data_IF_590302982151
#
_entry.id   IF_590302982151
#
_cell.length_a   1.000
_cell.length_b   1.000
_cell.length_c   1.000
_cell.angle_alpha   90.00
_cell.angle_beta   90.00
_cell.angle_gamma   90.00
#
_symmetry.space_group_name_H-M   'P 1'
#
loop_
_entity.id
_entity.type
_entity.pdbx_description
1 polymer ?
#
# COMPACT_ATOMS: atom_id res chain seq x y z
N UNK A 1 -24.31 -10.91 10.88
CA UNK A 1 -23.92 -11.55 9.76
C UNK A 1 -24.67 -11.33 8.33
N UNK A 2 -24.77 -10.80 7.54
CA UNK A 2 -25.96 -11.11 6.65
C UNK A 2 -25.86 -12.36 5.64
N UNK A 3 -26.86 -13.28 6.18
CA UNK A 3 -27.07 -14.66 5.30
C UNK A 3 -26.94 -13.77 3.73
N UNK A 4 -28.20 -12.67 3.58
CA UNK A 4 -28.00 -12.41 1.67
C UNK A 4 -26.66 -12.42 1.29
N UNK A 5 -26.05 -11.48 1.76
CA UNK A 5 -24.90 -11.37 1.28
C UNK A 5 -23.88 -12.62 0.91
N UNK A 6 -23.57 -13.53 1.95
CA UNK A 6 -22.89 -14.66 1.75
C UNK A 6 -23.43 -15.27 0.33
N UNK A 7 -24.73 -15.35 0.52
CA UNK A 7 -25.51 -16.21 -1.05
C UNK A 7 -25.10 -15.47 -2.70
N UNK A 8 -25.06 -14.06 -2.27
CA UNK A 8 -24.73 -13.11 -3.45
C UNK A 8 -23.24 -13.06 -3.98
N UNK A 9 -22.21 -13.82 -2.89
CA UNK A 9 -20.76 -13.39 -2.84
C UNK A 9 -20.84 -14.23 -4.30
N UNK A 10 -20.98 -15.99 -4.65
CA UNK A 10 -20.72 -16.30 -5.90
C UNK A 10 -21.37 -16.00 -7.44
N UNK A 11 -22.15 -15.08 -7.13
CA UNK A 11 -23.06 -14.56 -8.51
C UNK A 11 -22.12 -12.89 -8.71
N UNK A 12 -21.57 -12.73 -7.21
CA UNK A 12 -20.92 -10.96 -7.69
C UNK A 12 -19.84 -11.73 -8.40
N UNK A 13 -18.92 -12.65 -7.58
CA UNK A 13 -17.85 -13.39 -8.40
C UNK A 13 -17.98 -14.10 -9.68
N UNK A 14 -19.02 -14.32 -9.86
CA UNK A 14 -19.25 -14.62 -11.41
C UNK A 14 -19.26 -13.17 -12.60
N UNK A 15 -19.76 -12.44 -11.90
CA UNK A 15 -20.48 -11.03 -12.84
C UNK A 15 -18.49 -10.57 -13.14
N UNK A 16 -17.62 -10.95 -12.25
CA UNK A 16 -16.68 -10.05 -11.96
C UNK A 16 -15.55 -11.03 -13.15
N UNK A 17 -15.66 -12.16 -13.04
CA UNK A 17 -14.35 -13.24 -13.82
C UNK A 17 -14.67 -12.12 -15.56
N UNK A 18 -15.42 -11.73 -15.85
CA UNK A 18 -14.99 -11.31 -17.40
C UNK A 18 -14.55 -9.42 -17.42
N UNK A 19 -14.12 -9.35 -15.85
CA UNK A 19 -13.52 -8.03 -15.56
C UNK A 19 -12.07 -8.38 -15.09
N UNK A 20 -11.26 -9.48 -14.79
CA UNK A 20 -10.03 -9.90 -14.14
C UNK A 20 -9.40 -9.52 -15.67
N UNK A 21 -8.05 -9.54 -14.87
CA UNK A 21 -6.40 -9.06 -15.88
C UNK A 21 -6.63 -7.88 -16.70
N UNK A 22 -7.32 -7.04 -16.51
CA UNK A 22 -7.51 -5.70 -16.98
C UNK A 22 -8.59 -5.82 -18.71
N UNK A 23 -9.21 -6.96 -18.23
CA UNK A 23 -9.89 -7.47 -19.52
C UNK A 23 -11.37 -5.84 -19.39
N UNK A 24 -10.96 -4.89 -20.10
CA UNK A 24 -12.38 -3.65 -20.20
C UNK A 24 -12.25 -2.65 -19.23
N UNK A 25 -10.40 -2.75 -19.35
CA UNK A 25 -9.98 -1.35 -18.78
C UNK A 25 -8.90 -0.22 -20.42
N UNK A 26 -10.06 0.46 -20.30
CA UNK A 26 -9.16 1.71 -21.87
C UNK A 26 -7.95 2.11 -21.44
N UNK A 27 -7.55 2.86 -20.01
CA UNK A 27 -6.51 3.11 -19.83
C UNK A 27 -5.50 2.08 -20.03
N UNK A 28 -4.52 2.97 -20.63
CA UNK A 28 -3.24 2.15 -20.61
C UNK A 28 -2.48 1.98 -19.54
N UNK A 29 -2.40 2.82 -18.86
CA UNK A 29 -2.04 2.78 -17.16
C UNK A 29 -2.48 1.92 -16.20
N UNK A 30 -3.74 2.39 -16.32
CA UNK A 30 -4.51 1.31 -15.40
C UNK A 30 -4.69 -0.45 -15.82
N UNK A 31 -4.52 -0.65 -17.22
CA UNK A 31 -4.20 -1.64 -17.54
C UNK A 31 -2.95 -2.34 -17.65
N UNK A 32 -1.71 -1.75 -17.19
CA UNK A 32 -0.51 -1.92 -16.72
C UNK A 32 -0.24 -2.23 -15.65
N UNK A 33 -0.93 -0.57 -14.72
CA UNK A 33 -1.12 -1.38 -13.12
C UNK A 33 -1.65 -3.12 -12.65
N UNK A 34 -2.19 -3.28 -14.01
CA UNK A 34 -3.42 -4.88 -13.20
C UNK A 34 -2.67 -5.42 -13.80
N UNK A 35 -2.36 -5.72 -14.99
CA UNK A 35 -1.91 -6.82 -15.66
C UNK A 35 -0.07 -7.14 -14.79
N UNK A 36 0.45 -6.16 -14.62
CA UNK A 36 2.17 -6.36 -14.45
C UNK A 36 2.44 -6.13 -12.96
N UNK A 37 1.31 -5.09 -12.32
CA UNK A 37 1.82 -5.17 -10.87
C UNK A 37 0.60 -6.22 -9.68
N UNK A 38 -0.50 -5.93 -10.27
CA UNK A 38 -1.10 -6.67 -9.08
C UNK A 38 -1.70 -8.22 -9.59
N UNK A 39 -1.82 -8.36 -10.59
CA UNK A 39 -1.71 -9.85 -11.07
C UNK A 39 -0.45 -10.71 -11.42
N UNK A 40 0.62 -10.64 -11.06
CA UNK A 40 2.07 -10.42 -11.56
C UNK A 40 2.59 -11.57 -9.92
N UNK A 41 2.95 -13.20 -11.03
CA UNK A 41 3.05 -13.93 -9.63
C UNK A 41 4.87 -14.38 -10.10
N UNK A 42 5.52 -14.16 -10.87
CA UNK A 42 7.11 -13.87 -10.86
C UNK A 42 7.35 -13.65 -9.34
N UNK A 43 7.93 -15.09 -8.95
CA UNK A 43 8.71 -14.51 -7.43
C UNK A 43 9.91 -13.84 -7.62
N UNK A 44 10.28 -12.86 -6.28
CA UNK A 44 11.43 -11.59 -6.79
C UNK A 44 12.09 -12.75 -5.71
N UNK A 45 13.54 -12.11 -6.08
CA UNK A 45 14.94 -13.25 -5.47
C UNK A 45 14.68 -12.49 -3.89
N UNK A 46 14.57 -11.23 -3.76
CA UNK A 46 14.19 -10.82 -2.36
C UNK A 46 12.81 -11.06 -1.50
N UNK A 47 12.12 -11.64 -2.09
CA UNK A 47 10.86 -12.10 -1.01
C UNK A 47 11.19 -13.35 0.14
N UNK A 48 12.16 -14.35 -0.34
CA UNK A 48 12.53 -14.95 0.71
C UNK A 48 13.30 -14.18 2.00
N UNK A 49 14.37 -12.91 1.73
CA UNK A 49 14.75 -12.62 2.50
C UNK A 49 14.03 -11.79 3.45
N UNK A 50 13.35 -11.07 2.65
CA UNK A 50 11.86 -9.85 3.59
C UNK A 50 11.11 -10.84 4.06
N UNK A 51 10.60 -12.29 3.76
CA UNK A 51 9.44 -12.62 4.66
C UNK A 51 10.42 -13.24 6.06
N UNK A 52 11.42 -13.75 5.92
CA UNK A 52 12.61 -14.17 7.47
C UNK A 52 13.20 -12.75 7.79
N UNK A 53 13.13 -11.80 7.08
CA UNK A 53 13.09 -10.47 8.20
C UNK A 53 11.65 -10.34 8.94
N UNK A 54 10.53 -10.29 8.45
CA UNK A 54 9.51 -10.07 8.39
C UNK A 54 8.94 -10.58 9.82
N UNK A 55 9.52 -12.26 10.00
CA UNK A 55 9.59 -13.26 11.19
C UNK A 55 10.45 -12.92 12.10
N UNK A 56 11.19 -12.29 12.10
CA UNK A 56 12.19 -11.74 12.74
C UNK A 56 11.83 -10.33 14.01
N UNK A 57 11.14 -9.55 12.99
CA UNK A 57 10.89 -8.33 13.51
C UNK A 57 9.70 -8.80 14.23
N UNK A 58 8.82 -10.08 13.99
CA UNK A 58 7.23 -10.08 14.20
C UNK A 58 7.50 -10.82 15.83
N UNK A 59 8.92 -11.58 15.84
CA UNK A 59 9.26 -11.82 17.01
C UNK A 59 9.53 -11.10 18.14
N UNK A 60 10.64 -9.81 17.53
CA UNK A 60 11.00 -9.10 18.38
C UNK A 60 10.55 -7.92 19.04
N UNK A 61 8.64 -7.49 17.86
CA UNK A 61 7.85 -6.56 18.29
C UNK A 61 6.61 -7.02 19.12
N UNK A 62 6.36 -6.49 20.26
CA UNK A 62 5.34 -6.78 20.87
C UNK A 62 3.80 -6.47 20.43
N UNK A 63 2.73 -6.59 21.16
CA UNK A 63 1.53 -6.39 20.40
C UNK A 63 0.85 -5.11 19.53
N UNK A 64 1.73 -4.17 19.63
CA UNK A 64 1.52 -3.18 18.65
C UNK A 64 2.25 -2.95 17.21
N UNK A 65 2.66 -4.04 17.05
CA UNK A 65 3.30 -4.80 15.79
C UNK A 65 2.07 -5.31 14.76
N UNK A 66 1.81 -5.12 13.64
CA UNK A 66 1.04 -6.06 12.85
C UNK A 66 1.23 -6.45 11.02
N UNK A 67 1.40 -7.34 10.98
CA UNK A 67 1.62 -8.40 10.07
C UNK A 67 0.54 -7.37 9.11
N UNK A 68 1.08 -7.44 7.96
CA UNK A 68 0.24 -7.16 6.74
C UNK A 68 0.15 -8.62 5.76
N UNK A 69 -0.94 -8.90 5.34
CA UNK A 69 -1.52 -9.61 4.11
C UNK A 69 0.20 -9.99 3.39
N UNK A 70 0.30 -10.95 2.86
CA UNK A 70 1.81 -11.35 1.77
C UNK A 70 1.56 -10.77 0.60
N UNK A 71 0.11 -10.71 0.02
CA UNK A 71 -0.47 -9.98 -1.19
C UNK A 71 -0.36 -8.73 -0.91
N UNK A 72 -0.28 -8.00 0.18
CA UNK A 72 -0.27 -6.32 0.25
C UNK A 72 1.29 -6.32 0.36
N UNK A 73 2.41 -7.17 1.09
CA UNK A 73 3.27 -6.54 1.17
C UNK A 73 4.10 -6.79 -0.01
N UNK A 74 3.61 -7.75 -0.85
CA UNK A 74 4.47 -7.99 -1.93
C UNK A 74 4.25 -7.03 -3.09
N UNK A 75 3.12 -7.09 -2.79
CA UNK A 75 2.56 -5.79 -4.14
C UNK A 75 3.08 -4.23 -3.81
N UNK A 76 3.77 -4.13 -2.62
CA UNK A 76 4.08 -2.67 -2.12
C UNK A 76 5.02 -2.54 -2.78
N UNK A 77 6.18 -3.79 -2.13
CA UNK A 77 7.32 -4.10 -2.90
C UNK A 77 7.69 -3.62 -4.42
N UNK A 78 6.26 -4.43 -4.89
CA UNK A 78 6.29 -4.70 -6.50
C UNK A 78 6.71 -3.55 -7.37
N UNK A 79 5.50 -2.08 -6.49
CA UNK A 79 5.29 -1.04 -6.65
C UNK A 79 6.51 0.00 -6.93
N UNK A 80 7.13 0.07 -5.71
CA UNK A 80 8.33 0.49 -5.53
C UNK A 80 9.33 0.39 -6.27
N UNK A 81 9.26 -1.33 -6.77
CA UNK A 81 10.57 -1.12 -7.53
C UNK A 81 10.00 -0.79 -9.05
N UNK A 82 8.87 -1.08 -9.70
CA UNK A 82 8.14 -0.44 -10.47
C UNK A 82 8.20 1.08 -10.70
N UNK A 83 7.59 1.71 -9.70
CA UNK A 83 7.68 3.30 -10.06
C UNK A 83 9.26 4.07 -9.19
N UNK A 84 9.91 3.52 -8.87
CA UNK A 84 11.37 3.85 -8.67
C UNK A 84 11.28 5.41 -7.75
N UNK A 85 10.59 5.45 -6.79
CA UNK A 85 9.84 6.93 -5.87
C UNK A 85 11.54 7.31 -5.53
N UNK A 86 11.42 8.56 -5.62
CA UNK A 86 12.96 9.21 -4.32
C UNK A 86 12.20 9.37 -3.14
N UNK A 87 11.06 9.70 -3.19
CA UNK A 87 10.06 10.07 -1.63
C UNK A 87 9.45 9.23 -1.30
N UNK A 88 9.53 8.17 -0.28
CA UNK A 88 8.48 7.42 0.52
C UNK A 88 8.05 7.95 1.79
N UNK A 89 6.26 8.33 1.47
CA UNK A 89 5.65 8.40 2.76
C UNK A 89 5.00 7.33 3.51
N UNK A 90 4.98 6.92 4.18
CA UNK A 90 4.47 5.70 5.06
C UNK A 90 3.75 6.17 6.32
N UNK A 91 1.98 6.15 6.15
CA UNK A 91 1.45 6.83 7.16
C UNK A 91 0.38 5.65 7.84
N UNK A 92 0.46 5.57 9.40
CA UNK A 92 -0.17 4.89 10.01
C UNK A 92 0.24 3.95 11.15
N UNK A 93 -0.18 2.57 11.21
CA UNK A 93 0.12 1.89 12.11
C UNK A 93 1.58 1.07 12.03
N UNK A 94 2.62 1.02 12.68
CA UNK A 94 3.57 0.36 12.26
C UNK A 94 3.28 -1.44 12.02
N UNK A 95 3.93 -1.66 10.69
CA UNK A 95 3.74 -2.61 10.24
C UNK A 95 4.94 -3.60 9.01
N UNK A 96 4.58 -4.40 9.01
CA UNK A 96 5.63 -5.30 8.09
C UNK A 96 5.97 -4.27 6.54
N UNK A 97 5.07 -3.62 6.23
CA UNK A 97 4.79 -2.91 4.89
C UNK A 97 5.85 -2.10 4.94
N UNK A 98 6.27 -1.50 5.74
CA UNK A 98 7.31 -0.38 6.20
C UNK A 98 8.69 -1.03 6.11
N UNK A 99 9.41 -2.27 6.06
CA UNK A 99 10.07 -3.26 5.58
C UNK A 99 10.24 -3.23 4.05
N UNK A 100 9.22 -3.82 3.39
CA UNK A 100 8.60 -3.94 1.87
C UNK A 100 9.08 -2.71 1.37
N UNK A 101 8.48 -1.53 1.56
CA UNK A 101 8.26 -0.03 1.28
C UNK A 101 9.83 0.39 0.88
N UNK A 102 10.74 0.00 2.09
CA UNK A 102 12.20 0.74 1.84
C UNK A 102 12.70 -0.32 0.95
N UNK A 103 12.98 -1.82 1.18
CA UNK A 103 13.75 -2.69 0.52
C UNK A 103 13.38 -2.55 -1.08
N UNK A 104 12.14 -1.72 -2.07
CA UNK A 104 11.75 -1.85 -3.21
C UNK A 104 12.64 -1.30 -3.45
N UNK A 105 13.37 -0.03 -3.13
CA UNK A 105 14.44 1.01 -3.56
C UNK A 105 15.36 1.65 -1.99
N UNK A 106 16.41 1.02 -1.52
CA UNK A 106 17.08 1.18 -0.88
C UNK A 106 17.66 3.23 -0.68
N UNK A 107 17.54 3.63 -2.10
CA UNK A 107 18.12 4.67 -2.08
C UNK A 107 16.84 5.80 -1.55
N UNK A 108 15.62 5.48 -1.79
CA UNK A 108 14.37 6.15 -1.46
C UNK A 108 14.74 7.05 -0.12
N UNK A 109 14.58 8.06 -0.05
CA UNK A 109 14.53 8.77 1.23
C UNK A 109 12.72 8.26 2.06
N UNK A 110 12.70 7.47 3.02
CA UNK A 110 11.79 7.38 4.01
C UNK A 110 11.25 7.60 4.82
N UNK A 111 10.19 7.92 5.04
CA UNK A 111 9.29 8.79 6.36
C UNK A 111 8.28 8.30 6.79
N UNK A 112 8.04 7.21 7.89
CA UNK A 112 7.04 6.77 8.71
C UNK A 112 6.40 7.98 9.87
N UNK A 113 5.27 8.06 9.85
CA UNK A 113 4.17 8.59 10.34
C UNK A 113 3.43 7.84 11.24
N UNK A 114 3.10 7.71 12.46
CA UNK A 114 2.31 7.40 13.05
C UNK A 114 1.30 8.35 13.79
N UNK A 115 1.91 9.78 13.80
CA UNK A 115 1.01 11.18 13.98
C UNK A 115 1.53 11.85 13.55
N UNK A 116 1.00 12.75 13.23
CA UNK A 116 0.89 14.35 12.13
C UNK A 116 2.25 14.83 12.25
N UNK A 117 2.57 14.73 13.85
CA UNK A 117 3.37 15.52 14.44
C UNK A 117 4.99 14.93 13.99
N UNK A 118 5.19 13.72 13.43
CA UNK A 118 6.50 12.81 13.58
C UNK A 118 6.46 12.89 11.39
N UNK A 119 5.48 13.84 10.86
CA UNK A 119 5.77 13.89 9.63
C UNK A 119 6.50 14.54 8.79
N UNK A 120 7.26 14.44 8.83
CA UNK A 120 8.82 15.16 8.76
C UNK A 120 9.01 15.77 7.18
N UNK A 121 8.58 16.10 5.91
CA UNK A 121 8.77 16.37 4.79
C UNK A 121 9.75 17.57 4.45
N UNK A 122 11.16 17.69 4.12
CA UNK A 122 11.74 18.36 3.41
C UNK A 122 10.78 19.71 2.99
N UNK A 123 11.05 21.04 2.58
CA UNK A 123 10.75 21.77 1.97
C UNK A 123 11.11 22.09 0.50
N UNK A 124 10.12 21.34 -0.41
CA UNK A 124 10.29 21.67 -1.80
C UNK A 124 10.05 20.40 -2.29
N UNK A 125 10.46 19.77 -1.63
CA UNK A 125 10.46 17.68 -1.76
C UNK A 125 9.50 17.51 -1.74
N UNK A 126 9.27 16.80 -3.51
CA UNK A 126 7.90 16.01 -4.04
C UNK A 126 7.52 14.76 -3.08
N UNK A 127 6.58 14.87 -3.24
CA UNK A 127 6.06 13.03 -2.30
C UNK A 127 6.30 12.02 -3.77
N UNK A 128 7.11 11.11 -3.74
CA UNK A 128 6.51 10.29 -5.29
C UNK A 128 5.50 9.13 -4.77
N UNK A 129 5.56 8.71 -3.48
CA UNK A 129 4.91 7.80 -3.16
C UNK A 129 4.26 7.73 -1.79
N UNK A 130 3.00 7.69 -1.59
CA UNK A 130 2.30 7.76 -0.08
C UNK A 130 1.93 6.33 0.06
N UNK A 131 2.00 5.48 1.18
CA UNK A 131 0.99 4.46 1.57
C UNK A 131 0.41 4.86 2.81
N UNK A 132 -0.94 4.86 3.05
CA UNK A 132 -1.27 5.08 4.44
C UNK A 132 -2.41 4.08 4.60
N UNK A 133 -2.48 3.44 5.84
CA UNK A 133 -2.66 2.19 5.96
C UNK A 133 -3.38 2.19 7.45
N UNK A 134 -4.47 1.23 7.55
CA UNK A 134 -4.92 1.07 8.78
C UNK A 134 -4.79 2.21 10.15
N UNK A 135 -5.22 3.06 9.57
CA UNK A 135 -5.21 4.63 10.39
C UNK A 135 -6.46 4.61 10.58
N UNK A 136 -6.52 4.95 11.84
CA UNK A 136 -7.99 4.28 13.00
C UNK A 136 -8.63 6.04 13.18
N UNK A 137 -8.26 7.05 12.67
CA UNK A 137 -8.24 8.44 12.87
C UNK A 137 -8.66 8.76 11.35
N UNK A 138 -9.76 9.51 11.13
CA UNK A 138 -10.06 9.85 9.67
C UNK A 138 -9.43 11.09 9.77
N UNK A 139 -9.13 11.65 10.43
CA UNK A 139 -8.65 13.09 10.21
C UNK A 139 -7.00 13.27 10.24
N UNK A 140 -6.29 12.23 11.06
CA UNK A 140 -5.09 12.01 10.20
C UNK A 140 -5.16 11.63 8.85
N UNK A 141 -5.52 10.56 8.67
CA UNK A 141 -5.69 10.54 7.03
C UNK A 141 -6.09 11.20 5.88
N UNK A 142 -6.82 12.57 6.24
CA UNK A 142 -7.02 13.64 5.37
C UNK A 142 -6.10 14.74 5.66
N UNK A 143 -5.59 14.77 6.45
CA UNK A 143 -4.16 15.40 7.06
C UNK A 143 -3.50 15.60 5.74
N UNK A 144 -2.73 13.63 6.59
CA UNK A 144 -1.60 13.67 5.58
C UNK A 144 -1.80 13.27 3.97
N UNK A 145 -3.21 12.83 3.82
CA UNK A 145 -3.36 12.98 2.57
C UNK A 145 -3.17 14.56 1.50
N UNK A 146 -3.68 15.38 2.54
CA UNK A 146 -3.95 17.14 1.98
C UNK A 146 -2.26 17.46 1.55
N UNK A 147 -1.18 17.14 2.89
CA UNK A 147 -0.19 17.19 2.79
C UNK A 147 0.48 17.06 1.73
N UNK A 148 0.58 15.12 1.65
CA UNK A 148 1.26 15.03 0.58
C UNK A 148 0.54 15.43 -0.77
N UNK A 149 -0.34 15.02 -1.11
CA UNK A 149 -1.25 15.52 -2.11
C UNK A 149 -0.78 17.42 -2.72
N UNK A 150 -0.45 18.13 -1.92
CA UNK A 150 -0.21 19.59 -2.08
C UNK A 150 1.33 19.49 -2.36
N UNK A 151 2.31 18.17 -2.00
CA UNK A 151 3.49 17.79 -2.95
C UNK A 151 3.28 16.82 -3.68
N UNK A 152 2.75 16.42 -4.50
CA UNK A 152 2.36 15.22 -5.39
C UNK A 152 2.59 15.93 -6.53
N UNK A 153 3.38 15.17 -7.70
CA UNK A 153 3.38 15.26 -9.24
C UNK A 153 2.90 15.06 -9.66
N UNK A 154 2.42 14.70 -11.45
CA UNK A 154 1.79 13.67 -12.25
C UNK A 154 2.21 12.10 -12.06
N UNK A 155 3.41 12.15 -11.44
CA UNK A 155 3.83 10.62 -11.37
C UNK A 155 3.77 9.97 -9.94
N UNK A 156 3.46 10.90 -8.80
CA UNK A 156 2.61 10.44 -7.60
C UNK A 156 2.09 9.29 -7.59
N UNK A 157 2.45 8.13 -6.38
CA UNK A 157 1.09 7.25 -6.34
C UNK A 157 1.01 6.96 -5.15
N UNK A 158 -0.30 7.39 -4.56
CA UNK A 158 -0.81 6.79 -3.38
C UNK A 158 -2.15 5.76 -3.22
N UNK A 159 -1.97 5.03 -2.53
CA UNK A 159 -2.22 3.67 -1.94
C UNK A 159 -2.98 4.18 -0.64
N UNK A 160 -4.27 3.93 -0.49
CA UNK A 160 -4.56 3.86 0.69
C UNK A 160 -5.55 2.66 1.31
N UNK A 161 -5.12 2.01 2.03
CA UNK A 161 -4.95 0.43 2.74
C UNK A 161 -6.64 0.45 3.78
N UNK A 162 -7.00 -0.17 3.59
CA UNK A 162 -8.00 -0.40 5.17
C UNK A 162 -9.23 0.21 4.95
N UNK A 163 -10.12 0.54 3.97
CA UNK A 163 -11.24 1.40 3.43
C UNK A 163 -12.10 1.20 4.08
N UNK A 164 -12.41 -0.33 4.09
CA UNK A 164 -13.52 -1.03 4.62
C UNK A 164 -13.75 -0.99 5.99
N UNK A 165 -12.43 -0.41 6.88
CA UNK A 165 -12.59 -0.33 8.86
C UNK A 165 -13.37 0.75 8.93
N UNK A 166 -13.57 1.66 8.62
CA UNK A 166 -14.43 3.28 8.83
C UNK A 166 -15.87 3.68 8.41
N UNK A 167 -17.04 3.60 8.41
CA UNK A 167 -18.18 3.39 7.71
C UNK A 167 -18.53 5.56 7.32
N UNK A 168 -17.22 6.10 8.10
CA UNK A 168 -16.71 7.43 7.77
C UNK A 168 -15.76 7.79 6.38
N UNK A 169 -15.40 6.79 5.53
CA UNK A 169 -14.66 7.03 4.22
C UNK A 169 -15.49 6.87 2.99
#
# INVERSE_FOLDING_TARGET
MNLILTLKRPFIWLSRIRHRCGYGVHSPFAFELITCLIYEKTPYYAYKELEAEEEKQKRNHGKGWKSESRKVTRLLFRLVNRVQPDTIVDAGVPSSSSLYLQSGKATADYTFASELSELFLEAGVPVDLLYIHKAKDPSFVEEVFRICAARSTQQSVFVIGGIHYSGAM
#
